data_IF_848028208702
#
_entry.id   IF_848028208702
#
_cell.length_a   1.000
_cell.length_b   1.000
_cell.length_c   1.000
_cell.angle_alpha   90.00
_cell.angle_beta   90.00
_cell.angle_gamma   90.00
#
_symmetry.space_group_name_H-M   'P 1'
#
loop_
_entity.id
_entity.type
_entity.pdbx_description
1 polymer ?
#
# COMPACT_ATOMS: atom_id res chain seq x y z
N UNK A 1 0.34 8.22 16.87
CA UNK A 1 -0.23 7.09 15.71
C UNK A 1 -1.00 8.02 14.11
N UNK A 2 -1.16 7.48 12.87
CA UNK A 2 -1.55 8.38 12.16
C UNK A 2 -2.48 6.68 11.37
N UNK A 3 -3.96 7.12 11.56
CA UNK A 3 -4.90 6.21 10.37
C UNK A 3 -4.94 6.62 9.68
N UNK A 4 -4.84 6.71 8.03
CA UNK A 4 -5.69 7.16 6.90
C UNK A 4 -6.82 6.12 6.55
N UNK A 5 -7.79 6.54 6.79
CA UNK A 5 -9.37 5.80 6.53
C UNK A 5 -10.09 6.21 5.25
N UNK A 6 -10.07 5.31 4.30
CA UNK A 6 -10.93 5.46 2.86
C UNK A 6 -11.57 4.06 2.50
N UNK A 7 -13.42 3.98 2.79
CA UNK A 7 -13.76 3.13 2.33
C UNK A 7 -13.47 1.44 3.50
N UNK A 8 -13.13 1.48 4.29
CA UNK A 8 -12.53 0.69 5.75
C UNK A 8 -13.36 0.80 6.93
N UNK A 9 -14.09 1.29 7.03
CA UNK A 9 -14.83 1.73 8.12
C UNK A 9 -15.71 0.52 8.55
N UNK A 10 -15.52 -0.32 7.96
CA UNK A 10 -16.29 -1.90 8.69
C UNK A 10 -15.42 -2.28 9.17
N UNK A 11 -13.89 -2.23 9.06
CA UNK A 11 -12.80 -3.41 9.71
C UNK A 11 -12.14 -1.84 11.32
N UNK A 12 -12.73 -0.27 10.96
CA UNK A 12 -11.93 0.88 11.58
C UNK A 12 -12.20 0.26 13.21
N UNK A 13 -12.99 0.09 13.28
CA UNK A 13 -13.29 -0.22 15.15
C UNK A 13 -12.43 -1.14 15.82
N UNK A 14 -12.26 -2.32 14.95
CA UNK A 14 -11.33 -3.56 15.46
C UNK A 14 -9.86 -2.66 15.17
N UNK A 15 -9.17 -2.45 14.11
CA UNK A 15 -8.31 -1.64 14.51
C UNK A 15 -8.04 -0.36 15.32
N UNK A 16 -8.65 0.35 15.98
CA UNK A 16 -8.60 1.24 17.06
C UNK A 16 -8.43 0.47 18.24
N UNK A 17 -9.67 -0.52 18.69
CA UNK A 17 -9.38 -1.42 19.94
C UNK A 17 -8.11 -1.91 19.74
N UNK A 18 -7.51 -2.58 18.84
CA UNK A 18 -6.28 -3.38 18.99
C UNK A 18 -5.08 -2.59 19.47
N UNK A 19 -5.10 -1.03 18.68
CA UNK A 19 -4.17 -0.42 19.19
C UNK A 19 -4.31 0.41 20.46
N UNK A 20 -5.53 0.94 21.09
CA UNK A 20 -6.10 0.92 22.38
C UNK A 20 -5.05 -0.17 23.47
N UNK A 21 -5.29 -0.84 22.46
CA UNK A 21 -4.90 -2.28 23.51
C UNK A 21 -3.39 -2.63 23.78
N UNK A 22 -2.65 -2.41 22.67
CA UNK A 22 -1.02 -2.69 22.31
C UNK A 22 -0.82 -1.17 22.82
N UNK A 23 -1.30 -0.14 23.21
CA UNK A 23 -0.66 0.92 23.61
C UNK A 23 -0.70 1.64 24.88
N UNK A 24 -1.68 0.40 25.49
CA UNK A 24 -2.53 0.85 27.15
C UNK A 24 -0.99 1.49 27.54
N UNK A 25 -1.02 1.76 28.58
CA UNK A 25 0.28 2.31 29.57
C UNK A 25 1.64 3.05 28.83
N UNK A 26 0.96 3.51 28.20
CA UNK A 26 1.97 4.38 26.97
C UNK A 26 1.57 6.03 26.90
N UNK A 27 2.50 6.92 26.62
CA UNK A 27 2.19 8.24 26.28
C UNK A 27 1.97 7.93 24.47
N UNK A 28 0.97 8.32 24.22
CA UNK A 28 0.32 8.38 22.42
C UNK A 28 -0.80 9.06 22.51
N UNK A 29 -0.77 9.65 20.86
CA UNK A 29 -1.55 10.10 20.49
C UNK A 29 -1.90 9.86 18.99
N UNK A 30 -3.41 9.42 18.45
CA UNK A 30 -3.94 8.74 17.79
C UNK A 30 -4.24 10.04 16.74
N UNK A 31 -4.08 10.27 15.59
CA UNK A 31 -4.65 11.22 14.25
C UNK A 31 -5.35 10.15 13.20
N UNK A 32 -6.76 10.03 13.55
CA UNK A 32 -7.54 9.42 12.67
C UNK A 32 -7.91 10.46 11.27
N UNK A 33 -7.37 10.21 9.98
CA UNK A 33 -7.40 10.78 8.64
C UNK A 33 -8.88 10.47 7.78
N UNK A 34 -10.18 11.11 8.32
CA UNK A 34 -11.09 10.52 6.93
C UNK A 34 -10.53 11.17 5.48
N UNK A 35 -10.17 10.39 4.75
CA UNK A 35 -9.61 10.62 3.24
C UNK A 35 -10.29 11.14 2.41
N UNK A 36 -11.86 11.08 2.88
CA UNK A 36 -13.09 11.71 2.16
C UNK A 36 -13.82 12.65 2.82
N UNK A 37 -14.43 13.77 2.03
CA UNK A 37 -15.58 15.25 2.32
C UNK A 37 -16.61 14.30 2.95
N UNK A 38 -17.21 13.32 2.54
CA UNK A 38 -18.17 12.61 3.24
C UNK A 38 -18.38 11.64 3.58
N UNK A 39 -18.64 10.80 4.45
CA UNK A 39 -18.94 9.70 5.11
C UNK A 39 -19.49 9.30 6.45
N UNK A 40 -19.73 8.47 6.69
CA UNK A 40 -19.43 7.41 7.79
C UNK A 40 -18.77 6.73 8.79
N UNK A 41 -18.20 7.38 9.13
CA UNK A 41 -16.99 5.97 9.80
C UNK A 41 -17.41 6.15 11.12
N UNK A 42 -17.30 5.16 11.89
CA UNK A 42 -16.89 5.10 13.63
C UNK A 42 -16.25 5.72 13.68
N UNK A 43 -16.64 7.15 14.83
CA UNK A 43 -15.58 7.75 15.00
C UNK A 43 -15.26 7.33 16.41
N UNK A 44 -13.76 7.17 16.66
CA UNK A 44 -13.76 6.58 18.15
C UNK A 44 -14.32 7.59 19.17
N UNK A 45 -15.12 7.52 20.62
CA UNK A 45 -15.62 8.04 21.16
C UNK A 45 -14.49 9.11 21.39
N UNK A 46 -14.79 9.94 22.45
CA UNK A 46 -14.06 11.57 22.43
C UNK A 46 -13.45 10.94 23.54
N UNK A 47 -12.37 11.02 23.39
CA UNK A 47 -11.17 10.31 23.73
C UNK A 47 -9.61 11.52 23.76
N UNK A 48 -9.26 11.94 25.30
CA UNK A 48 -8.14 12.87 25.03
C UNK A 48 -6.64 12.63 24.00
N UNK A 49 -6.82 11.16 23.49
CA UNK A 49 -5.65 10.46 22.92
C UNK A 49 -5.97 10.61 21.54
N UNK A 50 -7.46 10.98 21.16
CA UNK A 50 -7.95 11.06 19.52
C UNK A 50 -7.99 11.85 19.53
N UNK A 51 -7.54 12.34 17.95
CA UNK A 51 -7.91 13.83 17.03
C UNK A 51 -8.60 13.19 15.80
N UNK A 52 -9.51 13.34 15.23
CA UNK A 52 -9.79 13.41 13.87
C UNK A 52 -9.87 14.56 12.86
N UNK A 53 -9.37 14.28 11.45
CA UNK A 53 -8.91 14.86 10.50
C UNK A 53 -9.87 14.37 9.54
N UNK A 54 -10.24 15.26 9.18
CA UNK A 54 -11.30 15.29 7.48
C UNK A 54 -10.97 16.09 6.17
N UNK A 55 -11.14 15.26 5.09
CA UNK A 55 -11.03 16.25 3.55
C UNK A 55 -12.03 17.21 3.69
N UNK A 56 -11.33 18.49 3.21
CA UNK A 56 -12.26 19.43 3.20
C UNK A 56 -13.09 19.10 1.55
N UNK A 57 -14.21 19.88 1.78
CA UNK A 57 -14.72 19.50 -0.27
C UNK A 57 -16.63 19.03 0.02
N UNK A 58 -16.80 19.10 -1.23
CA UNK A 58 -18.29 18.62 -1.59
C UNK A 58 -18.06 17.36 -1.50
N UNK A 59 -19.24 16.78 -1.40
CA UNK A 59 -19.62 15.50 -1.32
C UNK A 59 -19.29 15.24 -3.19
N UNK A 60 -18.26 14.19 -3.32
CA UNK A 60 -18.02 14.33 -4.74
C UNK A 60 -16.29 14.60 -5.01
N UNK A 61 -15.83 15.65 -3.97
CA UNK A 61 -14.46 15.53 -4.13
C UNK A 61 -13.91 14.17 -4.33
N UNK A 62 -12.62 14.74 -5.09
CA UNK A 62 -11.74 13.54 -5.44
C UNK A 62 -11.25 13.15 -3.28
N UNK A 63 -11.13 12.16 -2.68
CA UNK A 63 -10.35 11.52 -1.63
C UNK A 63 -8.86 11.88 -1.70
N UNK A 64 -8.34 12.17 -0.19
CA UNK A 64 -6.69 12.12 -0.46
C UNK A 64 -6.57 10.78 -0.74
N UNK A 65 -5.26 11.10 -1.27
CA UNK A 65 -4.30 9.95 -1.47
C UNK A 65 -3.78 9.85 -0.21
N UNK A 66 -3.30 8.00 -0.71
CA UNK A 66 -2.78 7.25 0.81
C UNK A 66 -1.68 8.41 1.46
N UNK A 67 -0.93 8.89 0.68
CA UNK A 67 0.35 9.61 0.60
C UNK A 67 0.08 10.86 1.30
N UNK A 68 -1.21 11.81 1.19
CA UNK A 68 -2.01 12.91 1.33
C UNK A 68 -2.17 12.70 2.72
N UNK A 69 -3.21 11.60 2.99
CA UNK A 69 -3.84 11.39 4.00
C UNK A 69 -2.98 11.21 5.71
N UNK A 70 -1.85 9.97 4.87
CA UNK A 70 -0.85 10.11 5.78
C UNK A 70 -0.10 11.26 6.45
N UNK A 71 0.17 11.90 5.01
CA UNK A 71 1.00 13.63 5.50
C UNK A 71 -0.23 14.04 6.60
N UNK A 72 -1.06 14.34 6.17
CA UNK A 72 -2.00 15.34 6.83
C UNK A 72 -2.34 14.71 8.63
N UNK A 73 -2.33 13.41 8.52
CA UNK A 73 -2.07 12.59 9.78
C UNK A 73 -0.60 12.87 10.32
N UNK A 74 0.77 13.05 9.72
CA UNK A 74 1.92 13.35 10.51
C UNK A 74 2.27 14.64 10.80
N UNK A 75 1.37 15.47 9.87
CA UNK A 75 1.43 17.15 10.68
C UNK A 75 0.85 17.57 12.08
N UNK A 76 0.00 16.60 11.77
CA UNK A 76 -0.72 16.95 13.39
C UNK A 76 -0.18 16.20 14.30
N UNK A 77 0.09 15.28 14.41
CA UNK A 77 0.55 14.01 15.74
C UNK A 77 2.05 14.58 16.29
N UNK A 78 2.43 14.30 17.38
CA UNK A 78 3.60 14.62 17.85
C UNK A 78 4.65 13.64 17.66
N UNK A 79 5.23 13.43 18.93
CA UNK A 79 6.67 12.55 18.92
C UNK A 79 7.47 12.33 18.31
N UNK A 80 8.62 11.26 18.73
CA UNK A 80 9.89 10.88 18.22
C UNK A 80 9.89 9.86 17.24
N UNK A 81 9.12 9.33 17.25
CA UNK A 81 8.71 8.06 16.14
C UNK A 81 6.75 8.27 15.95
N UNK A 82 6.81 7.61 14.51
CA UNK A 82 5.30 7.60 14.39
C UNK A 82 4.83 6.46 13.41
N UNK A 83 3.57 6.06 14.26
CA UNK A 83 3.25 4.45 14.23
C UNK A 83 2.14 4.87 12.82
N UNK A 84 2.25 4.78 11.42
CA UNK A 84 1.14 4.23 10.39
C UNK A 84 0.41 3.19 10.33
N UNK A 85 -0.33 2.79 10.27
CA UNK A 85 -1.45 1.96 10.45
C UNK A 85 -2.67 2.01 9.35
N UNK A 86 -2.74 1.36 8.94
CA UNK A 86 -4.30 1.04 7.64
C UNK A 86 -4.91 0.83 9.01
N UNK A 87 -6.53 1.37 8.02
CA UNK A 87 -7.45 1.37 8.71
C UNK A 87 -8.52 0.05 9.02
N UNK A 88 -8.10 -1.23 8.44
CA UNK A 88 -8.01 -2.40 8.56
C UNK A 88 -6.89 -3.31 8.70
N UNK A 89 -6.29 -2.35 9.73
CA UNK A 89 -5.19 -3.39 10.27
C UNK A 89 -5.50 -3.67 11.82
N UNK A 90 -5.34 -4.99 12.30
CA UNK A 90 -5.27 -5.23 13.95
C UNK A 90 -3.86 -5.17 14.21
N UNK A 91 -3.19 -4.80 15.00
CA UNK A 91 -2.12 -4.62 15.27
C UNK A 91 -1.77 -5.46 16.85
N UNK A 92 -0.20 -6.65 16.52
CA UNK A 92 0.00 -6.99 17.82
C UNK A 92 0.87 -6.55 18.47
N UNK A 93 0.14 -6.30 19.80
CA UNK A 93 1.23 -6.08 21.19
C UNK A 93 2.56 -5.85 21.45
N UNK A 94 3.35 -7.31 20.94
CA UNK A 94 3.96 -7.96 21.41
C UNK A 94 4.56 -7.29 20.06
N UNK A 95 4.62 -7.04 19.12
CA UNK A 95 5.30 -6.20 17.84
C UNK A 95 5.65 -4.83 18.39
N UNK A 96 4.58 -4.14 19.03
CA UNK A 96 4.58 -2.80 19.31
C UNK A 96 5.98 -2.98 20.31
N UNK A 97 5.95 -3.31 21.23
CA UNK A 97 6.76 -3.99 22.72
C UNK A 97 8.04 -4.25 21.78
N UNK A 98 8.27 -4.91 21.22
CA UNK A 98 9.72 -5.44 20.06
C UNK A 98 9.55 -3.61 19.28
N UNK A 99 9.17 -3.09 18.67
CA UNK A 99 9.62 -1.95 17.94
C UNK A 99 10.06 -0.77 18.76
N UNK A 100 9.15 -0.58 20.01
CA UNK A 100 9.66 0.33 20.65
C UNK A 100 10.84 0.04 21.32
N UNK A 101 11.37 -0.94 22.12
CA UNK A 101 12.84 -1.37 22.33
C UNK A 101 13.68 -0.93 21.17
N UNK A 102 13.35 -1.72 20.03
CA UNK A 102 14.41 -1.36 18.57
C UNK A 102 14.72 0.28 18.84
N UNK A 103 13.73 0.82 18.37
CA UNK A 103 13.63 2.17 18.66
C UNK A 103 14.62 2.93 19.57
N UNK A 104 14.46 2.67 20.92
CA UNK A 104 15.05 3.06 21.89
C UNK A 104 16.35 3.15 21.45
N UNK A 105 16.90 2.01 21.14
CA UNK A 105 18.23 0.79 21.32
C UNK A 105 19.08 1.02 20.36
N UNK A 106 18.26 1.30 18.89
CA UNK A 106 19.20 1.41 17.70
C UNK A 106 18.81 2.61 16.86
N UNK A 107 19.58 3.73 17.10
CA UNK A 107 19.56 5.20 16.75
C UNK A 107 20.22 5.08 15.42
N UNK A 108 20.81 4.38 14.90
CA UNK A 108 20.92 3.83 13.10
C UNK A 108 19.38 3.69 12.01
N UNK A 109 18.44 3.06 12.27
CA UNK A 109 17.51 2.25 11.81
C UNK A 109 16.27 3.73 11.93
N UNK A 110 15.60 3.84 11.09
CA UNK A 110 14.82 5.17 10.81
C UNK A 110 13.27 3.94 10.34
N UNK A 111 13.01 3.38 9.92
CA UNK A 111 11.75 2.90 9.99
C UNK A 111 11.88 0.78 10.30
N UNK A 112 10.79 1.00 10.91
CA UNK A 112 10.45 -0.63 11.38
C UNK A 112 8.95 -1.02 10.98
N UNK A 113 8.87 -2.19 10.43
CA UNK A 113 7.65 -2.96 10.30
C UNK A 113 8.18 -4.62 10.64
N UNK A 114 6.92 -5.38 9.94
CA UNK A 114 7.14 -6.66 10.71
C UNK A 114 5.95 -7.54 9.60
N UNK A 115 6.25 -8.95 9.67
CA UNK A 115 5.35 -9.85 9.30
C UNK A 115 3.56 -9.54 9.32
N UNK A 116 2.99 -9.75 8.13
CA UNK A 116 1.52 -9.42 8.22
C UNK A 116 0.97 -10.42 7.74
N UNK A 117 -0.10 -10.83 8.74
CA UNK A 117 -1.38 -12.27 8.16
C UNK A 117 -2.06 -11.62 7.45
N UNK A 118 -2.84 -11.99 6.58
CA UNK A 118 -3.68 -11.59 5.47
C UNK A 118 -5.07 -12.76 5.80
N UNK A 119 -6.29 -12.02 6.53
CA UNK A 119 -7.82 -12.41 6.87
C UNK A 119 -8.36 -12.08 6.16
N UNK A 120 -9.88 -12.72 5.95
CA UNK A 120 -10.83 -12.44 4.80
C UNK A 120 -11.91 -12.50 5.96
N UNK A 121 -12.96 -11.28 5.44
CA UNK A 121 -14.31 -11.69 6.46
C UNK A 121 -15.50 -11.44 5.24
N UNK A 122 -16.44 -12.28 5.47
CA UNK A 122 -17.41 -12.57 4.59
C UNK A 122 -18.85 -12.81 5.59
N UNK A 123 -19.21 -11.84 6.28
CA UNK A 123 -20.49 -11.54 6.90
C UNK A 123 -19.69 -12.64 8.39
N UNK A 124 -20.34 -13.88 8.31
CA UNK A 124 -19.97 -14.59 9.69
C UNK A 124 -18.90 -15.40 9.08
N UNK A 125 -18.30 -15.07 8.04
CA UNK A 125 -17.10 -16.79 7.77
C UNK A 125 -15.73 -15.57 7.91
N UNK A 126 -15.28 -16.32 8.16
CA UNK A 126 -13.44 -16.07 8.90
C UNK A 126 -12.79 -16.90 8.08
N UNK A 127 -11.97 -16.30 7.21
CA UNK A 127 -11.00 -17.63 6.76
C UNK A 127 -9.42 -16.67 6.47
N UNK A 128 -8.73 -17.24 7.32
CA UNK A 128 -6.83 -16.93 7.16
C UNK A 128 -6.58 -17.18 5.80
N UNK A 129 -5.75 -16.00 5.11
CA UNK A 129 -5.15 -16.20 3.68
C UNK A 129 -3.91 -16.42 3.83
N UNK A 130 -2.91 -15.14 3.42
CA UNK A 130 -1.23 -15.60 3.44
C UNK A 130 -1.09 -15.19 4.75
N UNK A 131 0.05 -16.35 5.61
CA UNK A 131 0.09 -16.28 6.22
C UNK A 131 1.82 -15.11 7.03
N UNK A 132 2.25 -14.69 5.72
CA UNK A 132 3.22 -13.32 5.27
C UNK A 132 2.92 -13.14 4.12
N UNK A 133 2.14 -11.53 4.15
CA UNK A 133 1.43 -11.15 3.28
C UNK A 133 2.67 -9.74 1.84
N UNK A 134 3.90 -10.03 2.87
CA UNK A 134 4.77 -9.30 2.08
C UNK A 134 6.54 -10.05 1.59
N UNK A 135 6.37 -11.36 2.26
CA UNK A 135 7.02 -12.33 2.54
C UNK A 135 8.38 -11.93 3.15
N UNK A 136 8.82 -11.54 4.26
CA UNK A 136 8.98 -10.71 5.14
C UNK A 136 10.02 -11.79 5.91
N UNK A 137 9.66 -13.18 6.04
CA UNK A 137 9.84 -14.03 6.78
C UNK A 137 9.89 -14.32 8.22
N UNK A 138 10.22 -15.13 8.72
CA UNK A 138 11.01 -14.91 10.73
C UNK A 138 12.02 -14.47 11.14
N UNK A 139 12.92 -13.81 10.88
CA UNK A 139 13.58 -13.14 11.12
C UNK A 139 13.46 -12.06 11.22
N UNK A 140 14.43 -10.92 11.95
CA UNK A 140 15.01 -9.67 11.82
C UNK A 140 15.49 -9.82 10.16
N UNK A 141 15.47 -9.00 9.44
CA UNK A 141 16.36 -8.46 7.91
C UNK A 141 16.16 -6.74 7.84
N UNK A 142 16.68 -6.57 6.74
CA UNK A 142 16.94 -5.26 6.07
C UNK A 142 15.78 -5.26 5.48
N UNK A 143 14.81 -4.31 5.13
CA UNK A 143 13.94 -3.93 4.34
C UNK A 143 14.08 -2.67 2.85
N UNK A 144 13.12 -2.61 2.03
CA UNK A 144 13.29 -2.08 0.88
C UNK A 144 12.52 -0.83 1.12
N UNK A 145 11.48 -1.63 1.93
CA UNK A 145 10.14 -0.34 1.77
C UNK A 145 9.48 -1.09 3.28
N UNK A 146 8.41 -0.61 3.75
CA UNK A 146 7.57 -0.73 4.80
C UNK A 146 5.78 -0.73 4.13
N UNK A 147 4.88 -1.43 4.54
CA UNK A 147 3.36 -1.16 4.10
C UNK A 147 2.71 -1.28 4.91
N UNK A 148 1.41 -0.96 5.54
CA UNK A 148 0.23 -1.31 5.65
C UNK A 148 0.44 -1.35 7.32
N UNK A 149 1.70 -1.56 8.08
CA UNK A 149 2.04 -1.25 9.23
C UNK A 149 3.00 -0.28 9.41
N UNK A 150 3.55 0.73 9.97
CA UNK A 150 4.61 0.99 9.49
C UNK A 150 5.37 2.37 10.99
N UNK A 151 6.73 2.08 11.63
CA UNK A 151 6.50 2.95 12.47
C UNK A 151 8.06 3.24 12.24
N UNK A 152 8.04 5.13 11.57
CA UNK A 152 9.09 5.81 11.57
C UNK A 152 9.70 6.90 12.03
N UNK A 153 10.98 7.03 12.62
CA UNK A 153 11.41 7.92 12.67
C UNK A 153 11.36 9.19 12.12
N UNK A 154 10.77 9.91 12.93
CA UNK A 154 10.14 11.64 13.29
C UNK A 154 10.88 12.35 12.17
N UNK A 155 12.31 12.39 12.11
CA UNK A 155 13.02 13.37 11.53
C UNK A 155 13.45 12.66 10.32
N UNK A 156 13.61 11.28 10.01
CA UNK A 156 14.00 10.89 9.05
C UNK A 156 12.79 10.95 8.20
N UNK A 157 11.88 10.70 8.55
CA UNK A 157 10.48 11.17 7.83
C UNK A 157 10.53 12.21 7.30
N UNK A 158 11.26 13.68 8.14
CA UNK A 158 10.77 14.84 7.71
C UNK A 158 12.00 15.29 6.85
N UNK A 159 13.10 14.58 7.07
CA UNK A 159 14.27 15.30 6.23
C UNK A 159 13.57 14.70 4.56
N UNK A 160 12.97 13.22 4.72
CA UNK A 160 12.90 13.03 3.07
C UNK A 160 11.60 13.75 2.23
N UNK A 161 10.98 14.80 3.28
CA UNK A 161 9.54 15.25 3.08
C UNK A 161 8.26 14.81 2.88
N UNK A 162 8.60 13.51 3.73
CA UNK A 162 6.86 13.11 4.10
C UNK A 162 6.83 11.83 2.79
N UNK A 163 5.52 11.33 3.12
CA UNK A 163 5.00 10.48 1.55
C UNK A 163 4.98 11.39 0.61
N UNK A 164 5.11 10.94 -0.94
CA UNK A 164 4.53 11.39 -1.94
C UNK A 164 3.10 11.84 -2.24
N UNK A 165 2.64 12.79 -1.85
CA UNK A 165 1.16 12.99 -1.77
C UNK A 165 0.44 13.17 -3.21
N UNK A 166 1.30 13.14 -4.78
CA UNK A 166 0.84 12.85 -5.71
C UNK A 166 0.60 11.75 -6.26
N UNK A 167 0.82 10.41 -5.58
CA UNK A 167 0.53 9.37 -5.82
C UNK A 167 -0.37 8.71 -5.41
N UNK A 168 -1.13 7.81 -6.63
CA UNK A 168 -2.11 7.32 -5.83
C UNK A 168 -2.63 5.72 -5.40
N UNK A 169 -1.10 5.13 -5.74
CA UNK A 169 -0.50 4.37 -4.69
C UNK A 169 0.73 4.23 -5.10
N UNK A 170 1.48 3.48 -4.51
CA UNK A 170 3.03 2.92 -4.78
C UNK A 170 4.21 3.93 -3.60
N UNK A 171 3.46 4.47 -2.68
CA UNK A 171 3.71 5.99 -1.87
C UNK A 171 4.68 5.22 -1.04
N UNK A 172 4.35 4.12 -0.33
CA UNK A 172 5.25 3.06 0.75
C UNK A 172 6.73 2.90 0.18
N UNK A 173 6.47 2.77 -1.38
CA UNK A 173 7.61 1.46 -1.98
C UNK A 173 8.81 3.02 -2.10
N UNK A 174 7.92 3.85 -2.99
CA UNK A 174 8.85 5.21 -3.05
C UNK A 174 9.45 5.89 -2.21
N UNK A 175 8.64 6.31 -0.92
CA UNK A 175 9.23 6.48 0.57
C UNK A 175 10.27 5.59 1.00
N UNK A 176 10.38 4.36 0.48
CA UNK A 176 11.27 3.21 0.96
C UNK A 176 12.31 3.54 0.10
N UNK A 177 12.55 3.82 -0.74
CA UNK A 177 13.69 4.60 -2.20
C UNK A 177 14.25 5.80 -1.39
N UNK A 178 13.20 6.71 -1.08
CA UNK A 178 13.79 8.13 -0.68
C UNK A 178 14.55 8.13 0.42
N UNK A 179 14.09 7.05 1.46
CA UNK A 179 14.89 6.97 2.97
C UNK A 179 16.22 6.14 3.08
N UNK A 180 16.18 5.06 2.08
CA UNK A 180 17.51 4.78 1.70
C UNK A 180 18.39 5.19 0.69
N UNK A 181 18.13 6.17 0.21
CA UNK A 181 18.80 6.97 -0.54
C UNK A 181 19.48 7.98 0.19
N UNK A 182 18.72 8.24 1.14
CA UNK A 182 19.13 9.34 2.16
C UNK A 182 20.15 8.59 3.29
N UNK A 183 20.46 7.46 3.62
CA UNK A 183 20.90 6.72 4.39
C UNK A 183 20.40 6.04 5.78
N UNK A 184 18.72 6.31 5.85
CA UNK A 184 17.86 5.73 6.79
C UNK A 184 17.66 4.12 6.12
N UNK A 185 18.19 3.20 6.95
CA UNK A 185 17.74 2.01 7.09
C UNK A 185 16.61 1.80 7.44
N UNK A 186 15.76 0.80 7.30
CA UNK A 186 14.28 0.08 6.97
C UNK A 186 14.84 -0.95 7.53
N UNK A 187 14.04 -1.45 8.40
CA UNK A 187 14.29 -3.03 9.30
C UNK A 187 12.85 -3.98 9.52
N UNK A 188 12.32 -5.42 8.70
CA UNK A 188 11.47 -5.72 9.36
C UNK A 188 11.96 -6.61 10.56
N UNK A 189 11.01 -6.68 11.45
CA UNK A 189 11.32 -7.30 12.85
C UNK A 189 10.18 -8.84 12.93
N UNK A 190 10.75 -10.15 13.13
CA UNK A 190 10.78 -11.35 13.36
C UNK A 190 8.74 -11.63 13.84
N UNK A 191 8.85 -10.86 14.54
CA UNK A 191 7.10 -11.04 15.27
C UNK A 191 6.12 -11.18 14.46
N UNK A 192 4.74 -11.48 14.84
CA UNK A 192 3.95 -11.08 13.66
C UNK A 192 3.51 -9.67 13.87
N UNK A 193 3.22 -8.91 13.25
CA UNK A 193 3.02 -7.47 13.61
C UNK A 193 1.92 -6.96 13.52
N UNK A 194 0.99 -7.73 12.79
CA UNK A 194 -0.39 -7.12 12.68
C UNK A 194 -1.26 -8.48 11.55
N UNK A 195 -2.45 -8.36 12.04
CA UNK A 195 -3.26 -9.00 10.65
C UNK A 195 -4.09 -7.85 9.83
N UNK A 196 -4.08 -8.10 8.66
CA UNK A 196 -4.78 -7.21 7.98
C UNK A 196 -6.04 -7.82 7.16
N UNK A 197 -7.30 -7.14 7.68
CA UNK A 197 -8.61 -7.88 7.46
C UNK A 197 -8.82 -6.87 6.10
N UNK A 198 -9.60 -8.06 5.09
CA UNK A 198 -9.95 -7.73 3.85
C UNK A 198 -11.28 -8.48 3.50
N UNK A 199 -12.19 -7.85 2.60
CA UNK A 199 -13.44 -9.14 1.86
C UNK A 199 -12.56 -9.85 0.99
N UNK A 200 -13.41 -11.31 0.98
CA UNK A 200 -12.88 -11.90 -0.02
C UNK A 200 -12.46 -11.52 -1.29
N UNK A 201 -11.06 -12.06 -1.70
CA UNK A 201 -10.75 -12.03 -3.29
C UNK A 201 -10.53 -13.09 -3.84
N UNK A 202 -9.85 -13.34 -5.30
CA UNK A 202 -10.25 -12.23 -6.07
C UNK A 202 -11.79 -11.64 -6.55
N UNK A 203 -11.66 -10.67 -7.17
CA UNK A 203 -13.03 -10.30 -7.82
C UNK A 203 -12.59 -9.70 -8.85
N UNK A 204 -12.84 -9.85 -10.10
CA UNK A 204 -12.70 -9.26 -11.38
C UNK A 204 -13.57 -7.58 -10.83
N UNK A 205 -14.54 -7.54 -10.26
CA UNK A 205 -14.77 -6.39 -9.57
C UNK A 205 -13.55 -5.04 -8.74
N UNK A 206 -13.31 -6.19 -8.51
CA UNK A 206 -12.02 -5.20 -7.49
C UNK A 206 -10.80 -4.86 -8.27
N UNK A 207 -10.49 -5.37 -9.61
CA UNK A 207 -9.58 -4.87 -10.57
C UNK A 207 -10.33 -3.54 -11.03
N UNK A 208 -11.52 -3.70 -11.88
CA UNK A 208 -12.39 -2.96 -12.30
C UNK A 208 -12.50 -1.28 -11.08
N UNK A 209 -12.86 -1.56 -9.94
CA UNK A 209 -12.61 -0.54 -8.76
C UNK A 209 -11.32 0.29 -8.65
N UNK A 210 -10.21 -0.76 -8.38
CA UNK A 210 -8.73 0.18 -8.75
C UNK A 210 -8.21 0.95 -9.68
N UNK A 211 -8.88 0.40 -11.08
CA UNK A 211 -8.69 1.33 -12.28
C UNK A 211 -9.45 2.70 -12.45
N UNK A 212 -11.15 2.58 -11.60
CA UNK A 212 -11.64 3.75 -11.52
C UNK A 212 -11.56 4.88 -10.52
N UNK A 213 -10.51 4.36 -9.10
CA UNK A 213 -9.79 4.98 -8.29
C UNK A 213 -8.48 5.69 -8.51
N UNK A 214 -7.88 4.98 -9.67
CA UNK A 214 -6.29 4.95 -10.23
C UNK A 214 -5.54 4.85 -9.38
N UNK A 215 -5.79 3.88 -8.58
CA UNK A 215 -4.81 3.22 -8.07
C UNK A 215 -3.83 1.89 -8.84
N UNK A 216 -4.33 1.48 -10.39
CA UNK A 216 -3.45 1.31 -11.13
C UNK A 216 -2.37 2.27 -11.86
N UNK A 217 -2.75 3.57 -11.58
CA UNK A 217 -1.86 4.69 -12.09
C UNK A 217 -0.78 4.50 -11.17
N UNK A 218 -0.63 4.63 -10.28
CA UNK A 218 0.60 4.65 -8.88
C UNK A 218 2.01 4.34 -9.46
N UNK A 219 2.03 2.99 -10.04
CA UNK A 219 3.59 2.81 -10.82
C UNK A 219 4.52 3.68 -12.14
N UNK A 220 2.67 3.95 -12.95
CA UNK A 220 3.20 4.44 -13.79
C UNK A 220 3.91 6.05 -13.43
N UNK A 221 3.18 6.15 -12.16
CA UNK A 221 3.42 7.95 -11.51
C UNK A 221 4.73 7.79 -11.14
N UNK A 222 5.20 6.95 -10.38
CA UNK A 222 6.46 7.02 -9.74
C UNK A 222 6.93 6.81 -10.70
N UNK A 223 7.31 6.08 -11.62
CA UNK A 223 8.28 5.90 -12.62
C UNK A 223 8.04 7.18 -13.48
N UNK A 224 7.45 7.94 -13.97
CA UNK A 224 7.69 9.45 -14.03
C UNK A 224 8.70 10.55 -13.65
N UNK A 225 8.20 10.65 -12.02
CA UNK A 225 8.65 11.11 -10.66
C UNK A 225 9.85 10.64 -10.85
N UNK A 226 10.91 9.89 -11.08
CA UNK A 226 11.73 9.30 -11.11
C UNK A 226 12.83 8.72 -12.35
N UNK A 227 12.03 9.66 -13.47
CA UNK A 227 12.55 9.13 -15.11
C UNK A 227 13.93 10.59 -14.78
N UNK A 228 15.14 10.04 -14.94
CA UNK A 228 16.23 10.50 -15.42
C UNK A 228 17.08 10.63 -13.65
N UNK A 229 16.52 9.84 -12.45
CA UNK A 229 16.96 9.96 -11.00
C UNK A 229 17.22 8.76 -10.87
N UNK A 230 17.93 8.61 -9.76
CA UNK A 230 18.30 7.69 -8.91
C UNK A 230 17.29 6.92 -8.12
N UNK A 231 17.06 5.48 -8.22
CA UNK A 231 15.87 4.51 -7.66
C UNK A 231 15.22 4.55 -9.05
N UNK A 232 14.96 5.11 -10.48
CA UNK A 232 14.29 4.45 -11.47
C UNK A 232 14.43 3.12 -11.79
N UNK A 233 15.70 2.57 -11.75
CA UNK A 233 15.74 1.55 -12.34
C UNK A 233 15.29 0.13 -11.14
N UNK A 234 15.47 0.89 -10.34
CA UNK A 234 14.49 -0.38 -8.63
C UNK A 234 12.89 0.06 -8.72
N UNK A 235 12.32 1.08 -9.20
CA UNK A 235 10.62 1.15 -9.28
C UNK A 235 10.27 0.41 -10.90
N UNK A 236 11.33 0.64 -11.63
CA UNK A 236 11.19 -0.13 -12.74
C UNK A 236 11.28 -1.89 -12.51
N UNK A 237 12.22 -2.36 -11.76
CA UNK A 237 12.17 -3.89 -11.36
C UNK A 237 10.64 -4.27 -10.45
N UNK A 238 10.84 -3.79 -9.50
CA UNK A 238 9.52 -4.09 -9.05
C UNK A 238 8.29 -3.90 -10.30
N UNK A 239 8.35 -3.24 -11.08
CA UNK A 239 7.19 -3.17 -11.69
C UNK A 239 7.26 -4.63 -13.25
N UNK A 240 8.64 -5.25 -13.19
CA UNK A 240 8.96 -5.65 -14.25
C UNK A 240 7.82 -6.60 -15.33
N UNK A 241 7.25 -7.14 -14.11
CA UNK A 241 6.10 -8.44 -15.05
C UNK A 241 4.90 -7.17 -15.79
N UNK A 242 4.87 -6.27 -15.30
CA UNK A 242 3.72 -5.28 -16.02
C UNK A 242 4.23 -5.18 -17.44
N UNK A 243 5.70 -4.17 -17.51
CA UNK A 243 6.28 -4.98 -18.48
C UNK A 243 6.24 -5.66 -19.56
N UNK A 244 6.61 -7.08 -19.14
CA UNK A 244 6.74 -7.99 -19.50
C UNK A 244 5.51 -8.28 -20.09
N UNK A 245 4.51 -7.84 -19.56
CA UNK A 245 2.94 -8.23 -19.98
C UNK A 245 2.44 -6.66 -20.78
N UNK A 246 3.04 -5.91 -20.98
CA UNK A 246 2.71 -4.86 -21.90
C UNK A 246 3.60 -5.22 -23.40
N UNK A 247 4.30 -5.82 -23.18
CA UNK A 247 5.40 -6.27 -24.62
C UNK A 247 4.91 -7.30 -24.99
N UNK A 248 4.81 -8.22 -24.42
CA UNK A 248 3.54 -9.62 -24.72
C UNK A 248 2.16 -9.05 -25.43
N UNK A 249 1.98 -7.81 -24.97
CA UNK A 249 0.40 -6.96 -25.79
C UNK A 249 0.98 -6.73 -27.15
N UNK A 250 2.05 -6.28 -27.44
CA UNK A 250 2.51 -5.26 -28.34
C UNK A 250 3.07 -5.99 -29.28
N UNK A 251 3.83 -7.15 -28.91
CA UNK A 251 4.25 -8.47 -30.04
C UNK A 251 3.09 -8.87 -30.57
N UNK A 252 1.71 -8.68 -30.31
CA UNK A 252 0.57 -9.38 -31.03
C UNK A 252 0.95 -8.73 -32.54
N UNK A 253 0.58 -7.60 -33.12
CA UNK A 253 0.93 -6.91 -34.18
C UNK A 253 2.33 -7.12 -34.88
N UNK A 254 2.97 -6.86 -34.17
CA UNK A 254 4.46 -7.48 -34.89
C UNK A 254 4.15 -9.02 -35.53
N UNK A 255 4.36 -9.71 -34.47
CA UNK A 255 4.80 -11.07 -35.25
C UNK A 255 3.35 -11.77 -35.94
N UNK A 256 2.24 -10.30 -36.31
CA UNK A 256 1.03 -10.76 -37.53
C UNK A 256 1.63 -9.95 -38.82
N UNK A 257 2.55 -9.09 -38.35
CA UNK A 257 3.40 -8.46 -39.68
C UNK A 257 4.51 -9.17 -39.97
N UNK A 258 5.22 -9.93 -39.51
CA UNK A 258 6.23 -10.91 -39.77
C UNK A 258 5.87 -12.07 -40.11
N UNK A 259 5.01 -12.78 -39.74
CA UNK A 259 4.19 -14.56 -39.95
C UNK A 259 2.75 -14.24 -40.23
N UNK A 260 1.97 -13.24 -40.31
CA UNK A 260 0.56 -13.32 -40.69
C UNK A 260 -0.03 -13.86 -39.59
N UNK A 261 -0.65 -15.22 -39.89
CA UNK A 261 -1.96 -15.88 -39.24
C UNK A 261 -1.06 -17.03 -38.30
N UNK A 262 0.30 -17.37 -38.70
CA UNK A 262 0.93 -18.23 -37.94
C UNK A 262 1.29 -17.48 -36.88
N UNK A 263 2.04 -15.96 -37.03
CA UNK A 263 2.63 -14.88 -36.04
C UNK A 263 1.57 -15.06 -34.50
N UNK A 264 0.57 -14.46 -35.51
CA UNK A 264 -0.67 -14.81 -34.40
C UNK A 264 -1.19 -15.52 -33.70
N UNK A 265 -0.95 -16.98 -34.15
CA UNK A 265 -1.08 -18.28 -33.33
C UNK A 265 0.28 -18.32 -32.54
N UNK A 266 1.14 -17.87 -32.50
CA UNK A 266 2.43 -18.39 -31.85
C UNK A 266 2.15 -17.29 -30.70
N UNK A 267 1.78 -16.17 -30.68
CA UNK A 267 1.82 -14.86 -29.70
C UNK A 267 0.51 -15.82 -29.14
N UNK A 268 -0.56 -16.46 -29.37
CA UNK A 268 -1.26 -16.92 -28.50
C UNK A 268 -0.88 -18.19 -27.90
N UNK A 269 -0.51 -18.91 -28.48
CA UNK A 269 0.45 -20.14 -28.00
C UNK A 269 1.06 -19.48 -26.93
N UNK A 270 1.65 -18.37 -26.62
CA UNK A 270 2.51 -17.82 -25.75
C UNK A 270 1.71 -17.53 -24.26
N UNK A 271 0.47 -17.17 -24.59
CA UNK A 271 -0.51 -16.55 -23.53
C UNK A 271 -0.87 -17.87 -23.04
N UNK A 272 -1.18 -19.01 -23.65
CA UNK A 272 -1.57 -20.24 -23.06
C UNK A 272 -0.68 -20.34 -22.21
N UNK A 273 0.41 -20.74 -22.45
CA UNK A 273 1.62 -21.34 -22.01
C UNK A 273 2.17 -20.52 -20.99
N UNK A 274 1.51 -19.14 -20.66
CA UNK A 274 1.94 -18.83 -19.28
C UNK A 274 0.29 -18.72 -18.46
N UNK A 275 -0.17 -18.77 -19.19
CA UNK A 275 -2.14 -19.29 -18.53
C UNK A 275 -1.98 -20.22 -17.64
N UNK A 276 -1.03 -21.83 -19.06
CA UNK A 276 -1.20 -23.18 -17.88
C UNK A 276 -0.27 -23.05 -16.87
N UNK A 277 1.23 -22.50 -17.05
CA UNK A 277 2.61 -21.91 -16.30
C UNK A 277 1.91 -21.20 -14.88
N UNK A 278 0.94 -20.16 -14.67
CA UNK A 278 0.20 -19.67 -13.52
C UNK A 278 -1.03 -20.81 -12.75
N UNK A 279 -0.97 -21.27 -14.32
CA UNK A 279 -2.83 -22.06 -13.32
C UNK A 279 -2.15 -23.65 -12.34
N UNK A 280 -0.80 -24.00 -13.14
CA UNK A 280 -0.39 -25.21 -11.96
C UNK A 280 0.73 -24.88 -10.72
N UNK A 281 1.32 -23.31 -11.30
CA UNK A 281 1.86 -22.60 -10.05
C UNK A 281 1.16 -22.14 -9.07
N UNK A 282 -0.29 -21.84 -9.37
CA UNK A 282 -1.69 -21.62 -8.43
C UNK A 282 -2.43 -22.16 -7.82
N UNK A 283 -2.27 -23.77 -8.26
CA UNK A 283 -3.87 -24.58 -8.11
C UNK A 283 -4.59 -24.36 -8.80
N UNK A 284 -4.79 -23.39 -9.51
CA UNK A 284 -6.38 -22.54 -9.78
C UNK A 284 -6.12 -22.07 -11.15
N UNK A 285 -7.24 -22.55 -12.20
CA UNK A 285 -7.28 -21.63 -13.23
C UNK A 285 -7.65 -20.42 -12.98
N UNK A 286 -8.40 -20.15 -12.31
CA UNK A 286 -9.70 -19.29 -12.10
C UNK A 286 -8.74 -17.92 -10.84
N UNK A 287 -7.66 -18.68 -10.43
CA UNK A 287 -6.65 -17.68 -9.74
C UNK A 287 -5.99 -17.02 -10.88
N UNK A 288 -5.25 -17.95 -11.84
CA UNK A 288 -4.41 -17.69 -13.17
C UNK A 288 -5.02 -16.59 -14.18
N UNK A 289 -6.30 -16.89 -14.12
CA UNK A 289 -6.63 -15.62 -15.05
C UNK A 289 -7.07 -14.73 -14.48
N UNK A 290 -7.39 -14.55 -13.43
CA UNK A 290 -7.51 -13.32 -12.40
C UNK A 290 -6.47 -12.62 -12.37
N UNK A 291 -5.27 -13.18 -12.13
CA UNK A 291 -3.74 -12.30 -12.11
C UNK A 291 -3.71 -12.24 -13.51
N UNK A 292 -3.40 -12.95 -14.67
CA UNK A 292 -3.71 -12.27 -15.96
C UNK A 292 -3.95 -11.04 -16.42
N UNK A 293 -5.54 -11.13 -16.07
CA UNK A 293 -6.26 -9.87 -16.04
C UNK A 293 -5.49 -8.52 -15.43
N UNK A 294 -5.58 -8.83 -14.39
CA UNK A 294 -4.58 -7.78 -13.01
C UNK A 294 -3.77 -7.48 -13.58
N UNK A 295 -2.72 -8.13 -14.14
CA UNK A 295 -1.34 -7.55 -14.90
C UNK A 295 -1.76 -7.06 -15.90
N UNK A 296 -2.90 -7.73 -17.03
CA UNK A 296 -2.82 -6.38 -18.61
C UNK A 296 -3.33 -5.24 -17.80
N UNK A 297 -4.31 -5.37 -16.65
CA UNK A 297 -4.89 -3.94 -16.48
C UNK A 297 -3.75 -2.81 -15.60
N UNK A 298 -3.01 -3.24 -14.70
CA UNK A 298 -1.99 -2.87 -14.23
C UNK A 298 -1.00 -2.66 -15.37
N UNK A 299 -0.57 -3.11 -16.17
CA UNK A 299 0.30 -3.12 -17.30
C UNK A 299 -0.16 -1.48 -17.96
N UNK A 300 -1.26 -1.64 -18.65
CA UNK A 300 -2.06 -0.48 -19.08
C UNK A 300 -2.23 0.60 -18.06
N UNK A 301 -2.53 0.52 -16.51
CA UNK A 301 -2.61 1.73 -16.06
C UNK A 301 -0.88 1.92 -16.08
N UNK A 302 -0.06 1.50 -15.91
CA UNK A 302 1.30 2.13 -15.45
C UNK A 302 1.18 3.05 -16.78
N UNK A 303 1.04 2.64 -17.89
CA UNK A 303 1.54 3.58 -19.02
C UNK A 303 0.72 4.96 -18.92
N UNK A 304 -1.23 4.66 -18.60
CA UNK A 304 -1.39 5.74 -18.40
C UNK A 304 -0.93 6.77 -17.39
N UNK A 305 -0.35 6.60 -16.25
CA UNK A 305 0.04 6.82 -14.74
C UNK A 305 1.51 7.30 -15.20
N UNK A 306 2.25 7.38 -16.23
CA UNK A 306 3.11 7.68 -16.63
C UNK A 306 2.70 8.96 -17.53
N UNK A 307 2.37 9.07 -18.16
CA UNK A 307 1.49 9.63 -19.25
C UNK A 307 1.09 10.93 -18.86
N UNK A 308 -0.53 10.70 -17.73
CA UNK A 308 -0.89 12.09 -17.10
C UNK A 308 0.25 12.05 -15.80
N UNK A 309 1.21 11.34 -15.23
CA UNK A 309 1.46 12.10 -13.81
C UNK A 309 1.03 11.92 -12.55
N UNK A 310 1.10 12.27 -11.76
CA UNK A 310 0.45 12.45 -10.43
C UNK A 310 -0.54 13.12 -10.17
N UNK A 311 -1.50 13.25 -9.33
CA UNK A 311 -2.64 13.76 -9.32
C UNK A 311 -2.32 15.31 -8.46
N UNK A 312 -3.17 16.18 -8.78
CA UNK A 312 -3.33 17.44 -8.10
C UNK A 312 -2.96 17.58 -6.83
N UNK A 313 -2.77 18.87 -5.99
CA UNK A 313 -2.48 19.11 -4.91
C UNK A 313 -3.11 18.32 -3.96
N UNK A 314 -3.18 17.87 -3.06
CA UNK A 314 -4.44 17.29 -2.37
C UNK A 314 -5.26 18.09 -1.60
N UNK A 315 -6.47 18.46 -1.74
CA UNK A 315 -7.51 19.11 -0.50
C UNK A 315 -6.88 19.23 0.88
N UNK A 316 -7.11 20.54 1.41
CA UNK A 316 -7.43 20.59 2.75
C UNK A 316 -7.95 19.96 3.93
N UNK A 317 -6.88 19.44 4.87
CA UNK A 317 -7.93 19.03 6.47
C UNK A 317 -8.28 19.77 7.63
N UNK A 318 -9.82 19.23 7.38
CA UNK A 318 -9.54 19.95 8.68
C UNK A 318 -10.32 19.06 10.16
N UNK A 319 -10.09 20.21 11.24
CA UNK A 319 -10.26 19.20 12.33
C UNK A 319 -11.82 18.90 12.61
N UNK A 320 -12.39 17.66 12.83
CA UNK A 320 -13.77 17.65 13.37
C UNK A 320 -13.68 17.07 14.81
N UNK A 321 -14.68 17.81 15.61
CA UNK A 321 -14.42 17.53 16.91
C UNK A 321 -15.40 16.17 17.26
#
# INVERSE_FOLDING_TARGET
>A
MVIPCYRQERFLGRTLAALERSLAGRDWLGVLVLAAAAGEAPLPERSPHWRVLRASGDPGTRPLTPGAARNAGFEACGGTWVLFVDADVEVEAAWVERACRVAATDVTVAGLWGRIEEWFEDGARVRAGSRDLYRIGDGDAAASYTATLSFYRRDALAHVGGYEARLQSEEDFELGVRLRQAGFPLRALAPLAAKHWSAPRPSFGEVGRRWRTGLCFGPGQALRLYTGRPGFGELARRNAHYFGTLALWLAAPVAFAVAGSRGLAGWALAWLALFVLMAVRKRSPRLALHSLVTWTVMAAGTVVGYVRGGVAAPVPVREVA
#
